data_IF_089397478786
#
_entry.id   IF_089397478786
#
_cell.length_a   1.000
_cell.length_b   1.000
_cell.length_c   1.000
_cell.angle_alpha   90.00
_cell.angle_beta   90.00
_cell.angle_gamma   90.00
#
_symmetry.space_group_name_H-M   'P 1'
#
loop_
_entity.id
_entity.type
_entity.pdbx_description
1 polymer ?
#
# COMPACT_ATOMS: atom_id res chain seq x y z
N UNK A 1 -6.48 -36.69 -28.52
CA UNK A 1 -7.28 -36.42 -27.25
C UNK A 1 -5.90 -35.91 -25.98
N UNK A 2 -5.96 -34.58 -26.11
CA UNK A 2 -4.64 -34.05 -25.32
C UNK A 2 -5.16 -33.81 -23.75
N UNK A 3 -5.20 -34.63 -22.60
CA UNK A 3 -5.45 -34.81 -21.38
C UNK A 3 -4.52 -33.79 -20.90
N UNK A 4 -4.85 -32.79 -20.71
CA UNK A 4 -4.01 -31.28 -20.46
C UNK A 4 -4.65 -32.02 -18.94
N UNK A 5 -3.46 -32.20 -18.38
CA UNK A 5 -3.46 -32.35 -16.38
C UNK A 5 -3.99 -31.07 -15.84
N UNK A 6 -5.32 -31.33 -15.32
CA UNK A 6 -5.69 -30.44 -14.23
C UNK A 6 -4.86 -30.36 -12.93
N UNK A 7 -3.29 -29.56 -12.83
CA UNK A 7 -2.69 -29.54 -12.08
C UNK A 7 -3.32 -29.00 -10.95
N UNK A 8 -4.35 -29.94 -10.18
CA UNK A 8 -5.20 -28.65 -8.82
C UNK A 8 -3.98 -27.44 -8.50
N UNK A 9 -4.74 -26.00 -8.92
CA UNK A 9 -3.99 -25.43 -8.46
C UNK A 9 -4.06 -24.71 -7.00
N UNK A 10 -3.29 -24.81 -6.26
CA UNK A 10 -3.92 -24.77 -4.63
C UNK A 10 -4.52 -23.27 -4.76
N UNK A 11 -5.60 -23.46 -4.26
CA UNK A 11 -6.54 -22.31 -4.07
C UNK A 11 -6.65 -21.54 -2.59
N UNK A 12 -6.33 -20.35 -2.85
CA UNK A 12 -5.67 -19.10 -1.68
C UNK A 12 -7.29 -19.45 -1.09
N UNK A 13 -7.02 -19.56 0.24
CA UNK A 13 -8.24 -19.19 0.91
C UNK A 13 -8.17 -18.85 2.25
N UNK A 14 -8.90 -17.76 2.76
CA UNK A 14 -8.66 -16.62 3.96
C UNK A 14 -9.00 -17.43 5.00
N UNK A 15 -7.78 -17.31 6.41
CA UNK A 15 -8.10 -17.65 7.32
C UNK A 15 -8.62 -16.52 8.83
N UNK A 16 -8.95 -17.25 9.70
CA UNK A 16 -8.97 -15.92 10.75
C UNK A 16 -8.11 -16.30 11.14
N UNK A 17 -7.53 -14.93 12.00
CA UNK A 17 -6.45 -14.99 12.71
C UNK A 17 -6.79 -13.83 14.28
N UNK A 18 -5.97 -14.06 15.36
CA UNK A 18 -6.66 -13.01 16.53
C UNK A 18 -6.35 -11.47 16.06
N UNK A 19 -7.35 -10.83 17.14
CA UNK A 19 -7.76 -9.91 16.71
C UNK A 19 -5.65 -9.06 17.28
N UNK A 20 -5.17 -9.20 17.86
CA UNK A 20 -4.00 -8.27 18.13
C UNK A 20 -2.50 -9.20 17.41
N UNK A 21 -2.68 -9.83 16.97
CA UNK A 21 -2.05 -10.24 15.61
C UNK A 21 -1.01 -9.25 14.73
N UNK A 22 -1.67 -8.08 14.33
CA UNK A 22 -1.02 -6.63 13.66
C UNK A 22 0.36 -6.02 14.36
N UNK A 23 0.36 -6.24 15.97
CA UNK A 23 1.50 -5.85 17.00
C UNK A 23 2.56 -7.28 16.61
N UNK A 24 2.26 -8.28 16.10
CA UNK A 24 3.50 -9.69 15.96
C UNK A 24 4.03 -8.99 14.30
N UNK A 25 3.29 -8.63 13.65
CA UNK A 25 3.49 -8.75 12.57
C UNK A 25 4.47 -7.28 12.03
N UNK A 26 4.37 -6.19 12.78
CA UNK A 26 5.26 -5.07 13.07
C UNK A 26 6.51 -5.35 14.01
N UNK A 27 6.53 -6.00 14.64
CA UNK A 27 7.17 -6.63 15.87
C UNK A 27 8.43 -7.81 14.36
N UNK A 28 7.65 -8.59 14.08
CA UNK A 28 8.70 -9.25 12.98
C UNK A 28 9.35 -8.41 11.88
N UNK A 29 7.97 -8.00 11.26
CA UNK A 29 8.60 -6.81 10.31
C UNK A 29 9.86 -6.05 10.64
N UNK A 30 9.85 -5.24 12.04
CA UNK A 30 10.94 -4.58 12.42
C UNK A 30 12.10 -5.50 12.27
N UNK A 31 12.00 -6.93 13.05
CA UNK A 31 13.19 -7.58 13.00
C UNK A 31 13.90 -7.95 11.94
N UNK A 32 12.87 -7.74 10.96
CA UNK A 32 13.50 -8.33 9.88
C UNK A 32 14.26 -7.09 8.57
N UNK A 33 13.56 -6.10 9.21
CA UNK A 33 14.90 -4.99 8.95
C UNK A 33 15.96 -4.96 9.17
N UNK A 34 16.23 -5.43 10.55
CA UNK A 34 17.45 -5.35 11.34
C UNK A 34 18.22 -6.03 11.12
N UNK A 35 17.45 -7.18 10.24
CA UNK A 35 18.19 -8.25 9.34
C UNK A 35 19.35 -7.82 8.36
N UNK A 36 18.86 -6.95 7.39
CA UNK A 36 19.13 -6.56 6.54
C UNK A 36 19.17 -4.92 5.97
N UNK A 37 19.76 -3.80 6.61
CA UNK A 37 19.40 -2.68 7.02
C UNK A 37 19.39 -1.95 5.49
N UNK A 38 20.98 -2.16 5.00
CA UNK A 38 21.11 -1.21 3.90
C UNK A 38 20.22 -1.75 2.98
N UNK A 39 19.61 -2.84 2.51
CA UNK A 39 18.85 -3.51 1.71
C UNK A 39 17.50 -2.59 1.59
N UNK A 40 16.82 -2.42 3.12
CA UNK A 40 15.25 -2.23 3.51
C UNK A 40 15.78 -0.50 3.60
N UNK A 41 17.07 0.21 3.67
CA UNK A 41 16.97 1.81 4.09
C UNK A 41 17.35 2.45 2.25
N UNK A 42 17.51 1.25 1.35
CA UNK A 42 17.69 1.54 0.05
C UNK A 42 16.27 2.04 -0.50
N UNK A 43 15.55 1.21 -0.61
CA UNK A 43 13.80 1.49 -0.36
C UNK A 43 13.02 2.73 0.25
N UNK A 44 13.80 2.75 1.41
CA UNK A 44 12.87 3.83 2.25
C UNK A 44 13.77 5.29 1.84
N UNK A 45 14.85 5.06 1.37
CA UNK A 45 15.27 6.36 0.29
C UNK A 45 14.47 6.73 -0.57
N UNK A 46 13.82 5.62 -1.16
CA UNK A 46 13.40 5.97 -2.57
C UNK A 46 12.14 6.71 -2.24
N UNK A 47 11.35 6.66 -1.17
CA UNK A 47 10.29 6.61 -0.46
C UNK A 47 10.58 8.43 -0.16
N UNK A 48 11.74 8.47 0.45
CA UNK A 48 11.90 10.36 1.31
C UNK A 48 12.08 10.53 -0.32
N UNK A 49 12.81 10.37 -1.26
CA UNK A 49 13.27 11.33 -2.22
C UNK A 49 11.87 11.42 -2.70
N UNK A 50 11.07 10.65 -3.00
CA UNK A 50 9.22 11.23 -3.57
C UNK A 50 8.65 11.90 -2.86
N UNK A 51 8.73 11.78 -1.45
CA UNK A 51 8.22 12.89 -0.98
C UNK A 51 9.03 14.24 -1.16
N UNK A 52 10.48 14.45 -1.05
CA UNK A 52 10.93 15.69 -1.33
C UNK A 52 10.58 16.20 -2.37
N UNK A 53 10.10 15.54 -3.43
CA UNK A 53 10.36 15.96 -5.17
C UNK A 53 8.69 16.40 -5.06
N UNK A 54 7.77 15.91 -4.63
CA UNK A 54 6.35 16.02 -3.99
C UNK A 54 6.46 17.78 -3.08
N UNK A 55 7.18 18.06 -2.34
CA UNK A 55 7.09 18.73 -1.73
C UNK A 55 8.09 20.03 -2.81
N UNK A 56 8.81 19.88 -3.31
CA UNK A 56 9.79 20.98 -4.02
C UNK A 56 9.06 21.53 -4.96
N UNK A 57 8.13 20.74 -5.80
CA UNK A 57 7.43 21.04 -7.05
C UNK A 57 5.88 21.57 -6.43
N UNK A 58 5.65 21.36 -5.28
CA UNK A 58 4.32 22.06 -4.91
C UNK A 58 4.39 23.44 -4.62
N UNK A 59 5.62 24.33 -4.67
CA UNK A 59 5.65 25.50 -4.06
C UNK A 59 6.07 26.26 -5.91
N UNK A 60 6.30 25.38 -6.88
CA UNK A 60 6.87 25.93 -7.59
C UNK A 60 6.10 26.15 -9.34
N UNK A 61 5.31 24.97 -9.06
CA UNK A 61 4.65 24.56 -10.29
C UNK A 61 3.41 23.33 -9.97
N UNK A 62 2.49 24.09 -9.23
CA UNK A 62 1.17 23.20 -8.34
C UNK A 62 0.72 22.26 -9.37
N UNK A 63 0.50 22.07 -10.76
CA UNK A 63 0.13 21.96 -11.94
C UNK A 63 0.98 20.12 -11.94
N UNK A 64 1.92 20.35 -11.20
CA UNK A 64 3.14 19.12 -11.35
C UNK A 64 2.56 17.78 -10.05
N UNK A 65 1.82 18.80 -8.98
CA UNK A 65 1.73 18.17 -7.80
C UNK A 65 0.95 16.89 -7.94
N UNK A 66 0.06 17.03 -8.76
CA UNK A 66 -1.07 16.38 -9.05
C UNK A 66 -0.38 14.98 -9.70
N UNK A 67 0.50 15.21 -10.62
CA UNK A 67 1.46 14.48 -11.69
C UNK A 67 2.22 13.14 -10.67
N UNK A 68 3.21 14.21 -9.50
CA UNK A 68 3.78 13.36 -8.73
C UNK A 68 3.37 12.76 -7.70
N UNK A 69 2.13 13.01 -7.06
CA UNK A 69 1.20 12.76 -6.45
C UNK A 69 0.34 11.15 -6.87
N UNK A 70 0.33 11.58 -8.01
CA UNK A 70 -0.39 10.49 -8.42
C UNK A 70 0.91 9.00 -9.43
N UNK A 71 2.34 9.58 -9.32
CA UNK A 71 3.17 9.23 -9.46
C UNK A 71 3.73 8.33 -8.17
N UNK A 72 3.53 8.76 -7.08
CA UNK A 72 3.99 8.38 -5.82
C UNK A 72 2.70 7.28 -5.51
N UNK A 73 1.63 7.65 -5.27
CA UNK A 73 0.63 6.95 -5.36
C UNK A 73 0.93 5.15 -6.35
N UNK A 74 1.07 5.20 -7.46
CA UNK A 74 0.99 4.37 -8.15
C UNK A 74 2.59 3.72 -7.87
N UNK A 75 3.51 3.79 -7.56
CA UNK A 75 5.10 3.29 -7.64
C UNK A 75 5.17 3.02 -6.03
N UNK A 76 4.45 3.10 -5.07
CA UNK A 76 4.18 2.38 -3.98
C UNK A 76 4.25 0.98 -3.88
N UNK A 77 3.52 0.57 -4.55
CA UNK A 77 2.96 -0.90 -4.31
C UNK A 77 4.08 -1.64 -5.00
N UNK A 78 5.09 -0.83 -6.09
CA UNK A 78 5.99 -1.42 -6.84
C UNK A 78 7.55 -1.51 -6.16
N UNK A 79 7.51 -0.66 -5.34
CA UNK A 79 8.45 -0.66 -4.24
C UNK A 79 8.39 -1.72 -3.02
N UNK A 80 7.24 -1.97 -2.60
CA UNK A 80 6.63 -2.59 -2.08
C UNK A 80 6.78 -4.26 -2.71
N UNK A 81 6.66 -4.92 -3.60
CA UNK A 81 7.11 -6.07 -4.35
C UNK A 81 8.46 -6.39 -4.13
N UNK A 82 9.40 -5.24 -3.84
CA UNK A 82 11.11 -5.28 -3.73
C UNK A 82 11.33 -5.67 -2.50
N UNK A 83 10.45 -5.09 -1.72
CA UNK A 83 10.55 -5.31 -0.14
C UNK A 83 10.05 -7.05 0.36
N UNK A 84 9.18 -6.82 -0.29
CA UNK A 84 8.28 -8.29 -0.33
C UNK A 84 9.29 -9.52 -0.48
N UNK A 85 9.88 -9.43 -1.85
CA UNK A 85 10.86 -10.10 -2.10
C UNK A 85 11.98 -10.02 -0.99
N UNK A 86 12.49 -9.32 -0.28
CA UNK A 86 13.31 -9.53 0.49
C UNK A 86 12.90 -10.16 1.59
N UNK A 87 11.64 -10.21 1.76
CA UNK A 87 11.12 -10.84 3.20
C UNK A 87 11.09 -12.24 2.92
N UNK A 88 10.82 -12.84 1.72
CA UNK A 88 10.73 -13.73 0.68
C UNK A 88 12.00 -14.57 1.03
N UNK A 89 13.28 -14.06 0.36
CA UNK A 89 14.47 -14.22 0.30
C UNK A 89 14.68 -15.16 1.85
N UNK A 90 14.59 -13.94 2.82
CA UNK A 90 14.75 -13.89 4.30
C UNK A 90 14.42 -15.40 5.36
N UNK A 91 12.99 -15.61 4.56
CA UNK A 91 12.13 -16.88 4.53
C UNK A 91 12.91 -18.02 4.58
N UNK A 92 13.48 -17.70 3.38
CA UNK A 92 14.18 -19.08 2.01
C UNK A 92 15.09 -19.76 2.67
N UNK A 93 15.88 -18.56 3.49
CA UNK A 93 17.50 -18.79 4.13
C UNK A 93 17.79 -19.21 5.12
N UNK A 94 16.06 -19.08 6.48
CA UNK A 94 16.37 -19.13 7.42
C UNK A 94 16.86 -18.34 8.43
N UNK A 95 17.11 -16.96 8.04
CA UNK A 95 17.73 -16.00 8.16
C UNK A 95 19.35 -15.79 8.39
N UNK A 96 20.14 -17.28 7.49
CA UNK A 96 21.41 -17.45 7.40
C UNK A 96 22.04 -17.12 6.33
N UNK A 97 21.13 -16.62 5.39
CA UNK A 97 21.78 -16.06 3.88
C UNK A 97 21.89 -14.82 3.11
N UNK A 98 22.72 -14.27 2.63
CA UNK A 98 22.12 -13.03 2.58
C UNK A 98 21.54 -12.87 1.60
N UNK A 99 20.57 -11.47 1.84
CA UNK A 99 19.52 -11.04 0.93
C UNK A 99 20.29 -10.25 -0.44
N UNK A 100 19.78 -10.36 -1.30
CA UNK A 100 20.09 -10.28 -3.15
C UNK A 100 19.67 -8.90 -3.54
N UNK A 101 19.78 -7.78 -3.47
CA UNK A 101 18.73 -6.36 -4.08
C UNK A 101 18.45 -6.90 -4.88
N UNK A 102 19.51 -6.60 -5.80
CA UNK A 102 19.24 -7.06 -7.61
C UNK A 102 18.23 -7.63 -8.03
N UNK A 103 18.09 -9.28 -7.15
CA UNK A 103 17.11 -9.68 -7.35
C UNK A 103 15.73 -8.75 -6.62
N UNK A 104 15.57 -8.11 -5.76
CA UNK A 104 14.19 -7.74 -5.21
C UNK A 104 14.01 -6.52 -6.36
N UNK A 105 15.03 -5.99 -6.45
CA UNK A 105 14.81 -4.92 -7.93
C UNK A 105 14.14 -5.31 -9.25
N UNK A 106 14.08 -6.44 -9.31
CA UNK A 106 13.38 -7.36 -10.17
C UNK A 106 12.34 -8.11 -10.27
N UNK A 107 12.08 -8.62 -9.16
CA UNK A 107 11.08 -9.32 -8.63
C UNK A 107 9.90 -8.74 -9.24
N UNK A 108 9.23 -7.92 -10.07
CA UNK A 108 8.16 -7.50 -10.43
C UNK A 108 8.09 -8.22 -11.47
N UNK A 109 9.50 -8.60 -12.54
CA UNK A 109 9.43 -9.86 -13.52
C UNK A 109 8.88 -11.04 -13.33
N UNK A 110 8.37 -11.49 -11.85
CA UNK A 110 7.94 -12.97 -11.73
C UNK A 110 6.39 -13.12 -12.51
N UNK A 111 6.22 -12.50 -12.11
CA UNK A 111 4.06 -12.03 -12.57
C UNK A 111 4.10 -11.04 -13.25
N UNK A 112 4.89 -10.12 -14.10
CA UNK A 112 4.28 -8.94 -14.90
C UNK A 112 2.98 -9.14 -15.07
N UNK A 113 2.29 -10.22 -16.43
CA UNK A 113 0.91 -9.92 -15.99
C UNK A 113 0.01 -9.40 -15.21
N UNK A 114 0.08 -10.25 -14.32
CA UNK A 114 -0.87 -9.91 -12.88
C UNK A 114 -0.45 -8.70 -12.55
N UNK A 115 0.57 -7.84 -12.13
CA UNK A 115 1.05 -6.78 -11.96
C UNK A 115 0.45 -5.81 -12.59
N UNK A 116 0.94 -5.51 -13.75
CA UNK A 116 0.24 -4.69 -14.86
C UNK A 116 -0.86 -4.47 -14.68
N UNK A 117 -2.14 -5.54 -15.06
CA UNK A 117 -3.24 -5.55 -14.74
C UNK A 117 -3.49 -5.11 -13.17
N UNK A 118 -3.01 -5.33 -11.97
CA UNK A 118 -3.59 -4.98 -11.06
C UNK A 118 -2.74 -3.15 -10.82
N UNK A 119 -2.04 -2.64 -11.55
CA UNK A 119 -1.77 -1.13 -11.41
C UNK A 119 -2.65 -1.00 -12.47
N UNK A 120 -3.23 -1.33 -13.58
CA UNK A 120 -4.34 -0.75 -14.30
C UNK A 120 -5.02 -0.46 -13.78
N UNK A 121 -5.62 -1.12 -12.79
CA UNK A 121 -6.86 -0.99 -11.55
C UNK A 121 -6.66 -0.35 -10.92
N UNK A 122 -5.56 -0.12 -9.98
CA UNK A 122 -5.35 0.45 -9.27
C UNK A 122 -5.36 1.94 -9.46
N UNK A 123 -4.95 2.10 -10.76
CA UNK A 123 -5.10 3.61 -11.22
C UNK A 123 -6.15 3.79 -11.75
N UNK A 124 -7.20 3.07 -12.27
CA UNK A 124 -8.77 3.76 -12.39
C UNK A 124 -9.16 3.74 -10.73
N UNK A 125 -8.89 3.34 -9.98
CA UNK A 125 -9.40 3.86 -8.37
C UNK A 125 -8.52 5.10 -7.77
N UNK A 126 -7.22 5.44 -8.30
CA UNK A 126 -6.68 6.60 -8.12
C UNK A 126 -7.36 7.83 -8.91
N UNK A 127 -8.00 7.60 -10.12
CA UNK A 127 -8.22 8.18 -11.10
C UNK A 127 -10.06 8.62 -10.63
N UNK A 128 -10.55 7.57 -10.50
CA UNK A 128 -11.86 8.06 -9.56
C UNK A 128 -11.91 8.41 -8.44
N UNK A 129 -10.55 8.49 -7.45
CA UNK A 129 -10.52 8.96 -6.12
C UNK A 129 -10.27 10.77 -6.95
N UNK A 130 -9.90 11.33 -7.49
CA UNK A 130 -9.02 12.50 -7.85
C UNK A 130 -10.54 13.21 -8.64
N UNK A 131 -10.94 12.23 -9.39
CA UNK A 131 -12.69 12.47 -9.99
C UNK A 131 -13.87 13.12 -8.81
N UNK A 132 -13.77 12.56 -7.88
CA UNK A 132 -14.68 12.47 -6.97
C UNK A 132 -14.50 13.50 -5.91
N UNK A 133 -13.10 13.40 -5.62
CA UNK A 133 -11.96 14.57 -4.96
C UNK A 133 -12.83 16.30 -5.48
N UNK A 134 -12.41 16.12 -7.03
CA UNK A 134 -13.03 17.58 -8.06
C UNK A 134 -14.72 17.60 -7.64
N UNK A 135 -15.34 16.41 -8.02
CA UNK A 135 -16.55 16.87 -7.66
C UNK A 135 -17.04 17.53 -6.23
N UNK A 136 -16.62 17.32 -5.52
CA UNK A 136 -16.56 17.26 -3.88
C UNK A 136 -16.52 19.25 -3.84
N UNK A 137 -14.92 19.07 -4.62
CA UNK A 137 -14.71 20.70 -4.39
C UNK A 137 -15.86 21.62 -5.08
N UNK A 138 -16.43 20.90 -6.19
CA UNK A 138 -17.06 21.77 -7.10
C UNK A 138 -18.77 22.16 -6.56
N UNK A 139 -18.67 21.04 -5.03
CA UNK A 139 -20.53 20.99 -4.71
C UNK A 139 -20.13 21.76 -3.71
N UNK A 140 -19.16 22.10 -2.90
CA UNK A 140 -19.22 22.80 -2.07
C UNK A 140 -18.05 24.05 -1.53
N UNK A 141 -17.53 24.71 -2.70
CA UNK A 141 -16.84 25.90 -3.14
C UNK A 141 -17.73 26.85 -4.50
N UNK A 142 -18.32 27.61 -3.99
CA UNK A 142 -18.59 28.46 -5.41
C UNK A 142 -17.84 29.04 -6.19
N UNK A 143 -15.81 28.92 -5.84
CA UNK A 143 -15.16 29.81 -6.43
C UNK A 143 -14.73 28.76 -7.94
N UNK A 144 -14.23 29.86 -9.10
CA UNK A 144 -14.05 28.86 -10.14
C UNK A 144 -12.34 28.61 -9.68
N UNK A 145 -11.66 28.39 -8.69
CA UNK A 145 -10.39 28.38 -8.49
C UNK A 145 -10.46 27.33 -7.09
N UNK A 146 -9.42 26.38 -7.33
CA UNK A 146 -9.48 25.28 -6.47
C UNK A 146 -8.52 26.04 -5.03
N UNK A 147 -9.29 26.12 -3.79
CA UNK A 147 -8.28 26.57 -2.80
C UNK A 147 -7.05 26.30 -2.64
N UNK A 148 -6.54 27.14 -2.48
CA UNK A 148 -4.89 26.53 -2.07
C UNK A 148 -4.64 25.50 -0.34
N UNK A 149 -3.98 24.78 -0.51
CA UNK A 149 -3.34 24.01 0.06
C UNK A 149 -3.87 24.25 2.01
N UNK A 150 -3.05 25.79 1.66
CA UNK A 150 -3.29 26.60 3.01
C UNK A 150 -4.48 26.87 2.81
N UNK A 151 -5.12 27.40 2.38
CA UNK A 151 -6.32 27.78 2.72
C UNK A 151 -7.32 26.93 2.94
N UNK A 152 -7.41 25.60 2.67
CA UNK A 152 -8.25 24.18 3.00
C UNK A 152 -7.40 24.27 4.76
N UNK A 153 -6.08 24.43 5.21
CA UNK A 153 -5.91 24.32 6.61
C UNK A 153 -6.08 25.51 7.63
N UNK A 154 -6.08 26.47 6.96
CA UNK A 154 -6.10 27.84 7.71
C UNK A 154 -7.92 27.69 8.27
N UNK A 155 -8.34 27.57 7.21
CA UNK A 155 -9.69 27.55 7.58
C UNK A 155 -10.73 26.03 7.58
N UNK A 156 -9.76 25.07 7.60
CA UNK A 156 -10.12 23.43 8.18
C UNK A 156 -11.32 23.73 9.12
N UNK A 157 -11.02 24.12 10.46
CA UNK A 157 -11.63 24.46 11.88
C UNK A 157 -12.96 25.47 11.16
N UNK A 158 -12.86 25.90 10.36
CA UNK A 158 -14.29 27.17 10.26
C UNK A 158 -15.40 26.50 10.37
N UNK A 159 -16.82 26.43 11.15
CA UNK A 159 -17.72 26.33 11.13
C UNK A 159 -18.31 26.15 9.52
N UNK A 160 -18.27 26.83 9.16
CA UNK A 160 -18.66 26.90 7.76
C UNK A 160 -18.03 25.89 6.73
N UNK A 161 -16.87 24.82 6.99
CA UNK A 161 -16.53 24.09 6.16
C UNK A 161 -16.59 22.73 6.81
N UNK A 162 -16.89 23.04 7.72
CA UNK A 162 -16.78 21.62 8.62
C UNK A 162 -17.59 20.39 8.19
N UNK A 163 -19.04 20.59 7.45
CA UNK A 163 -19.37 19.95 6.31
C UNK A 163 -19.01 19.14 5.47
N UNK A 164 -17.85 20.07 4.74
CA UNK A 164 -16.96 19.34 3.55
C UNK A 164 -15.72 18.46 3.92
N UNK A 165 -15.06 19.33 5.05
CA UNK A 165 -14.27 18.10 5.87
C UNK A 165 -15.26 16.85 6.19
N UNK A 166 -16.12 16.69 6.78
CA UNK A 166 -16.42 15.45 7.13
C UNK A 166 -17.44 14.65 5.93
N UNK A 167 -17.78 15.05 4.86
CA UNK A 167 -18.41 14.43 3.66
C UNK A 167 -16.61 14.07 2.93
N UNK A 168 -15.72 15.01 3.07
CA UNK A 168 -14.78 14.73 1.70
C UNK A 168 -13.65 13.72 2.86
N UNK A 169 -13.59 13.73 4.01
CA UNK A 169 -12.98 12.55 4.74
C UNK A 169 -13.57 11.29 4.59
N UNK A 170 -15.27 11.34 4.91
CA UNK A 170 -16.13 10.03 4.65
C UNK A 170 -15.86 9.38 3.38
N UNK A 171 -16.02 10.17 2.20
CA UNK A 171 -15.23 9.51 1.02
C UNK A 171 -14.18 9.21 0.91
N UNK A 172 -13.19 10.38 1.29
CA UNK A 172 -12.13 9.67 1.19
C UNK A 172 -11.32 8.15 2.16
N UNK A 173 -12.07 7.95 3.32
CA UNK A 173 -12.44 6.89 3.75
C UNK A 173 -12.95 5.45 3.08
N UNK A 174 -14.04 5.91 2.60
CA UNK A 174 -14.45 4.62 1.89
C UNK A 174 -14.10 4.11 0.94
N UNK A 175 -13.05 4.97 -0.48
CA UNK A 175 -12.19 4.71 -1.04
C UNK A 175 -10.61 4.19 -0.76
N UNK A 176 -10.36 4.83 0.62
CA UNK A 176 -9.26 3.96 1.38
C UNK A 176 -9.38 2.73 1.78
N UNK A 177 -10.50 2.54 2.00
CA UNK A 177 -10.86 1.34 2.44
C UNK A 177 -11.28 0.53 1.50
N UNK A 178 -11.95 0.64 0.41
CA UNK A 178 -11.84 -0.37 -1.29
C UNK A 178 -10.30 -0.42 -1.65
N UNK A 179 -9.49 0.20 -1.51
CA UNK A 179 -8.16 0.28 -2.26
C UNK A 179 -6.95 -0.43 -0.66
N UNK A 180 -7.40 -0.58 0.32
CA UNK A 180 -6.84 -1.35 1.51
C UNK A 180 -7.25 -2.66 1.02
N UNK A 181 -8.58 -2.99 1.10
CA UNK A 181 -8.83 -4.49 0.67
C UNK A 181 -8.64 -5.18 -0.26
N UNK A 182 -8.80 -4.12 -1.36
CA UNK A 182 -8.42 -5.36 -2.87
C UNK A 182 -6.95 -5.32 -2.47
N UNK A 183 -5.77 -4.68 -1.79
CA UNK A 183 -4.33 -4.65 -1.76
C UNK A 183 -3.77 -5.37 -0.79
N UNK A 184 -3.65 -5.18 0.38
CA UNK A 184 -3.06 -5.35 1.15
C UNK A 184 -2.67 -6.63 1.34
N UNK A 185 -3.57 -8.03 0.63
CA UNK A 185 -2.76 -9.29 0.73
C UNK A 185 -2.56 -9.73 -0.77
N UNK A 186 -2.74 -9.40 -1.99
CA UNK A 186 -3.18 -9.63 -2.77
C UNK A 186 -1.39 -8.88 -3.56
N UNK A 187 -0.30 -8.14 -3.66
CA UNK A 187 0.66 -7.98 -4.33
C UNK A 187 1.34 -9.08 -3.48
N UNK A 188 1.62 -9.61 -2.22
CA UNK A 188 2.47 -10.42 -1.31
C UNK A 188 2.30 -12.09 -2.20
N UNK A 189 1.05 -12.09 -2.25
CA UNK A 189 -0.08 -13.32 -3.13
C UNK A 189 0.62 -13.70 -4.16
N UNK A 190 0.63 -12.49 -5.20
CA UNK A 190 1.07 -12.56 -6.92
C UNK A 190 2.53 -12.88 -6.82
N UNK A 191 3.16 -12.59 -5.96
CA UNK A 191 4.83 -12.38 -5.86
C UNK A 191 5.08 -13.88 -5.35
N UNK A 192 4.18 -14.40 -4.63
CA UNK A 192 4.94 -15.88 -3.38
C UNK A 192 4.45 -16.71 -4.26
N UNK A 193 3.06 -16.61 -5.20
CA UNK A 193 2.62 -18.11 -5.74
C UNK A 193 1.98 -17.79 -7.19
N UNK A 194 2.37 -16.64 -7.45
CA UNK A 194 2.04 -16.51 -9.58
C UNK A 194 0.45 -16.56 -9.30
N UNK A 195 -0.02 -15.93 -8.71
CA UNK A 195 -1.82 -16.25 -9.31
C UNK A 195 -2.54 -15.17 -9.78
N UNK A 196 -3.01 -15.08 -10.52
CA UNK A 196 -3.62 -13.80 -11.44
C UNK A 196 -4.41 -12.90 -10.73
N UNK A 197 -4.60 -11.70 -10.77
CA UNK A 197 -4.60 -10.54 -10.45
C UNK A 197 -5.87 -10.81 -9.81
N UNK A 198 -6.97 -11.27 -10.49
CA UNK A 198 -8.11 -11.22 -9.86
C UNK A 198 -8.48 -12.14 -8.60
N UNK A 199 -7.95 -13.26 -9.11
CA UNK A 199 -7.70 -14.27 -7.81
C UNK A 199 -7.41 -13.84 -6.36
N UNK A 200 -6.12 -13.11 -6.41
CA UNK A 200 -5.20 -12.71 -5.34
C UNK A 200 -6.17 -11.37 -4.81
N UNK A 201 -6.92 -10.30 -5.40
CA UNK A 201 -7.60 -9.27 -5.15
C UNK A 201 -9.22 -10.06 -4.20
N UNK A 202 -9.68 -11.03 -4.77
CA UNK A 202 -10.78 -11.80 -4.46
C UNK A 202 -10.18 -12.24 -2.79
N UNK A 203 -9.07 -12.81 -2.73
CA UNK A 203 -8.42 -13.68 -1.34
C UNK A 203 -7.92 -12.46 -0.32
N UNK A 204 -7.72 -11.39 -1.02
CA UNK A 204 -7.47 -9.99 -0.21
C UNK A 204 -8.92 -9.61 0.32
N UNK A 205 -9.87 -9.01 -0.59
CA UNK A 205 -11.22 -9.09 0.11
C UNK A 205 -11.45 -10.02 1.50
N UNK A 206 -11.82 -11.42 0.49
CA UNK A 206 -12.22 -12.57 1.88
C UNK A 206 -11.14 -12.21 3.51
N UNK A 207 -10.18 -11.87 2.87
CA UNK A 207 -8.91 -12.10 4.27
C UNK A 207 -9.34 -10.80 4.74
N UNK A 208 -10.13 -9.63 4.46
CA UNK A 208 -10.15 -8.65 5.31
C UNK A 208 -12.01 -8.79 6.15
N UNK A 209 -12.53 -9.11 5.27
CA UNK A 209 -13.93 -9.35 5.50
C UNK A 209 -13.85 -10.22 6.56
N UNK A 210 -13.34 -11.64 6.89
CA UNK A 210 -12.97 -12.74 7.64
C UNK A 210 -12.64 -12.07 8.98
N UNK A 211 -11.82 -10.94 8.67
CA UNK A 211 -10.54 -10.22 9.83
C UNK A 211 -11.19 -8.59 10.21
N UNK A 212 -12.28 -7.92 10.11
CA UNK A 212 -12.57 -6.87 9.91
C UNK A 212 -12.01 -6.15 11.08
N UNK A 213 -11.69 -6.56 12.35
CA UNK A 213 -11.38 -5.60 13.86
C UNK A 213 -9.82 -5.69 13.35
N UNK A 214 -9.35 -7.05 12.89
CA UNK A 214 -7.70 -7.37 12.86
C UNK A 214 -7.38 -6.22 12.08
N UNK A 215 -7.83 -5.64 10.69
CA UNK A 215 -7.48 -5.29 9.31
C UNK A 215 -7.68 -4.05 9.77
N UNK A 216 -8.65 -3.79 10.68
CA UNK A 216 -9.16 -2.21 10.69
C UNK A 216 -7.34 -1.75 11.72
N UNK A 217 -7.55 -2.30 12.90
CA UNK A 217 -6.07 -1.93 13.70
C UNK A 217 -4.83 -2.10 12.69
N UNK A 218 -4.93 -2.80 11.78
CA UNK A 218 -3.69 -3.16 10.80
C UNK A 218 -3.56 -1.57 10.06
N UNK A 219 -4.88 -1.63 9.56
CA UNK A 219 -4.78 -0.20 8.72
C UNK A 219 -4.69 1.28 9.54
N UNK A 220 -4.92 1.24 10.54
CA UNK A 220 -4.90 2.25 11.82
C UNK A 220 -3.21 2.56 12.43
N UNK A 221 -2.67 0.85 12.60
CA UNK A 221 -1.15 1.13 12.72
C UNK A 221 -0.68 1.85 11.15
N UNK A 222 -0.88 1.19 9.98
CA UNK A 222 -0.11 1.84 8.72
C UNK A 222 -0.68 3.34 8.88
N UNK A 223 -1.64 3.64 9.02
CA UNK A 223 -1.65 5.28 8.97
C UNK A 223 -1.08 6.10 10.03
N UNK A 224 -1.15 5.95 11.05
CA UNK A 224 -0.38 6.33 12.36
C UNK A 224 0.99 6.52 11.92
N UNK A 225 1.77 5.01 11.65
CA UNK A 225 3.02 5.67 11.35
C UNK A 225 3.51 6.43 10.24
N UNK A 226 2.74 5.93 9.13
CA UNK A 226 2.67 7.10 7.73
C UNK A 226 2.66 8.57 7.87
N UNK A 227 1.54 9.08 8.89
CA UNK A 227 1.31 9.97 9.46
C UNK A 227 2.90 10.70 10.28
N UNK A 228 3.23 9.60 10.89
CA UNK A 228 4.79 10.35 11.65
C UNK A 228 5.77 10.35 10.76
N UNK A 229 5.72 9.20 9.82
CA UNK A 229 6.58 10.03 8.50
C UNK A 229 6.07 11.20 7.83
N UNK A 230 5.29 11.60 7.99
CA UNK A 230 4.64 13.31 7.32
C UNK A 230 5.12 13.97 7.83
N UNK A 231 4.92 14.21 9.59
CA UNK A 231 5.18 15.44 10.44
C UNK A 231 6.44 14.98 10.44
N UNK A 232 7.46 14.04 10.47
CA UNK A 232 9.19 13.89 10.27
C UNK A 232 9.69 15.04 9.07
N UNK A 233 9.14 15.47 8.03
CA UNK A 233 8.70 15.74 6.89
C UNK A 233 10.27 14.74 5.98
N UNK A 234 8.87 13.55 5.92
CA UNK A 234 9.47 12.55 4.94
C UNK A 234 10.77 11.63 5.69
N UNK A 235 11.56 12.15 6.45
CA UNK A 235 12.41 11.36 6.82
C UNK A 235 12.07 9.80 7.87
N UNK A 236 11.32 10.09 8.55
CA UNK A 236 11.04 8.84 9.60
C UNK A 236 10.37 7.76 8.56
N UNK A 237 9.71 7.62 7.02
CA UNK A 237 9.40 6.72 5.79
C UNK A 237 10.70 6.19 5.64
N UNK A 238 12.01 6.53 5.78
CA UNK A 238 13.12 5.37 5.75
C UNK A 238 12.98 4.35 6.27
N UNK A 239 12.77 3.98 7.33
CA UNK A 239 12.64 3.16 8.16
C UNK A 239 10.46 2.35 8.20
N UNK A 240 10.05 3.68 8.00
CA UNK A 240 8.70 3.42 8.42
C UNK A 240 8.03 2.24 7.46
N UNK A 241 8.45 3.38 6.46
CA UNK A 241 7.72 2.17 5.24
C UNK A 241 8.35 0.71 4.55
N UNK A 242 10.06 0.45 4.32
CA UNK A 242 10.27 -0.86 4.84
C UNK A 242 9.58 -1.78 5.34
N UNK A 243 9.63 -0.99 7.13
CA UNK A 243 9.30 -2.23 8.31
C UNK A 243 7.82 -2.30 8.06
N UNK A 244 6.81 -1.63 7.41
CA UNK A 244 5.46 -1.88 7.00
C UNK A 244 5.25 -2.64 6.03
N UNK A 245 5.77 -2.60 5.29
CA UNK A 245 5.79 -3.66 4.21
C UNK A 245 6.66 -4.93 4.20
N UNK A 246 7.48 -5.43 5.04
CA UNK A 246 7.96 -6.89 5.43
C UNK A 246 7.66 -7.02 6.80
N UNK A 247 6.56 -6.09 7.80
CA UNK A 247 5.25 -6.82 8.20
C UNK A 247 3.58 -7.25 7.29
N UNK A 248 3.86 -6.30 6.39
CA UNK A 248 2.34 -6.90 5.77
C UNK A 248 2.84 -8.39 4.58
N UNK A 249 3.93 -8.71 4.85
CA UNK A 249 4.29 -9.83 4.08
C UNK A 249 4.46 -11.31 5.42
N UNK A 250 3.95 -10.43 6.27
CA UNK A 250 4.18 -11.93 7.58
C UNK A 250 2.47 -11.53 7.42
N UNK A 251 1.90 -10.55 7.63
CA UNK A 251 0.26 -9.94 7.47
C UNK A 251 -0.16 -11.63 6.33
N UNK A 252 0.19 -11.54 5.29
CA UNK A 252 0.25 -12.38 4.17
C UNK A 252 0.03 -13.85 4.72
N UNK A 253 1.22 -14.04 5.02
CA UNK A 253 1.19 -15.30 5.45
C UNK A 253 0.31 -16.13 6.99
N UNK A 254 0.00 -15.02 7.47
CA UNK A 254 -1.13 -15.49 8.81
C UNK A 254 -2.33 -15.53 8.47
N UNK A 255 -2.81 -15.07 7.12
CA UNK A 255 -4.07 -14.64 6.57
C UNK A 255 -4.51 -15.90 5.56
N UNK A 256 -3.57 -15.85 4.69
CA UNK A 256 -3.93 -17.20 3.38
C UNK A 256 -3.32 -18.55 4.03
N UNK A 257 -3.92 -19.76 3.71
CA UNK A 257 -3.56 -20.64 3.47
C UNK A 257 -4.33 -21.31 1.85
N UNK A 258 -3.62 -22.23 1.58
CA UNK A 258 -3.58 -22.80 0.46
C UNK A 258 -4.55 -24.62 1.10
N UNK A 259 -5.56 -24.54 -0.16
CA UNK A 259 -6.12 -25.48 -0.36
C UNK A 259 -5.92 -26.47 -1.86
N UNK A 260 -5.68 -27.77 -1.71
CA UNK A 260 -5.52 -28.44 -2.72
C UNK A 260 -7.09 -28.80 -3.16
#
# INVERSE_FOLDING_TARGET
MDVTHDIPRDRPVARKVETLRPLQWLKKGFRDFQKAPADCLFYGAVFVLMGYLLTLYSEHSPELVITFATIFLLAGPFLAIGLYDIAKQMEAFDGHGRVKLAHSLSAWRVNLPAFTLYAALLAVLVFGWFRVSLLMFALFYDTAALPSLNDIVVNAFNPDNIAFLVAYFAVGFLFAQVVFSVSVVSIPLMLDKEVDTVTAMIASVQAVLKNLLTMGIWAAIIVALSAVGFVTYFLGLIIIMPVLALASWHAYRDLITFER
#
